data_IF_947024761461
#
_entry.id   IF_947024761461
#
_cell.length_a   1.000
_cell.length_b   1.000
_cell.length_c   1.000
_cell.angle_alpha   90.00
_cell.angle_beta   90.00
_cell.angle_gamma   90.00
#
_symmetry.space_group_name_H-M   'P 1'
#
loop_
_entity.id
_entity.type
_entity.pdbx_description
1 polymer ?
#
# COMPACT_ATOMS: atom_id res chain seq x y z
N UNK A 1 18.55 -18.98 8.56
CA UNK A 1 18.92 -18.83 7.02
C UNK A 1 19.83 -18.62 6.34
N UNK A 2 21.09 -19.68 6.33
CA UNK A 2 22.55 -19.67 5.40
C UNK A 2 22.26 -18.85 3.90
N UNK A 3 23.18 -17.88 3.84
CA UNK A 3 22.81 -18.03 2.24
C UNK A 3 24.13 -18.11 1.79
N UNK A 4 24.02 -19.75 1.75
CA UNK A 4 25.27 -20.29 0.99
C UNK A 4 24.76 -20.28 -0.68
N UNK A 5 25.77 -19.86 -1.30
CA UNK A 5 26.00 -19.77 -2.55
C UNK A 5 24.86 -18.92 -3.58
N UNK A 6 24.76 -17.87 -3.54
CA UNK A 6 23.62 -17.15 -3.92
C UNK A 6 21.90 -17.77 -4.31
N UNK A 7 21.87 -18.52 -3.08
CA UNK A 7 20.35 -18.95 -3.24
C UNK A 7 19.14 -18.56 -2.14
N UNK A 8 18.55 -18.52 -1.98
CA UNK A 8 16.85 -18.53 -1.21
C UNK A 8 16.30 -19.68 -0.85
N UNK A 9 16.76 -20.10 0.65
CA UNK A 9 16.68 -21.34 0.79
C UNK A 9 15.61 -21.14 1.57
N UNK A 10 14.00 -21.85 2.02
CA UNK A 10 13.45 -22.03 2.48
C UNK A 10 12.88 -23.47 3.30
N UNK A 11 13.41 -23.29 4.78
CA UNK A 11 13.17 -24.57 5.20
C UNK A 11 11.44 -25.10 5.53
N UNK A 12 11.22 -26.05 4.21
CA UNK A 12 10.02 -26.75 4.52
C UNK A 12 9.92 -27.51 5.72
N UNK A 13 8.64 -27.71 6.88
CA UNK A 13 8.50 -28.29 7.92
C UNK A 13 9.01 -30.07 7.77
N UNK A 14 9.05 -31.00 9.06
CA UNK A 14 10.05 -31.87 8.98
C UNK A 14 9.81 -32.45 8.01
N UNK A 15 11.08 -33.13 7.40
CA UNK A 15 10.75 -34.37 6.49
C UNK A 15 10.31 -34.24 4.67
N UNK A 16 10.48 -32.43 4.31
CA UNK A 16 10.00 -32.16 3.13
C UNK A 16 11.95 -31.42 3.02
N UNK A 17 12.06 -31.10 1.53
CA UNK A 17 13.17 -30.76 0.98
C UNK A 17 12.96 -29.41 0.87
N UNK A 18 13.57 -29.12 1.09
CA UNK A 18 13.97 -26.74 1.27
C UNK A 18 13.23 -26.62 -0.23
N UNK A 19 12.56 -25.38 -0.26
CA UNK A 19 12.14 -24.64 -1.30
C UNK A 19 13.84 -23.83 -2.05
N UNK A 20 14.14 -24.15 -2.60
CA UNK A 20 15.38 -23.70 -3.08
C UNK A 20 14.96 -22.29 -4.38
N UNK A 21 14.95 -21.13 -4.56
CA UNK A 21 14.43 -20.19 -5.25
C UNK A 21 15.90 -19.12 -5.59
N UNK A 22 16.40 -19.09 -7.33
CA UNK A 22 17.49 -18.03 -7.62
C UNK A 22 16.58 -16.29 -7.40
N UNK A 23 17.82 -16.07 -6.26
CA UNK A 23 17.86 -14.59 -5.82
C UNK A 23 17.46 -14.12 -7.23
N UNK A 24 16.59 -12.51 -6.40
CA UNK A 24 16.33 -11.61 -7.88
C UNK A 24 17.95 -10.81 -7.76
N UNK A 25 18.58 -9.91 -9.23
CA UNK A 25 19.88 -9.44 -9.06
C UNK A 25 20.05 -8.07 -8.20
N UNK A 26 18.90 -7.50 -7.42
CA UNK A 26 18.64 -6.81 -6.33
C UNK A 26 19.17 -7.22 -5.34
N UNK A 27 19.01 -8.42 -4.77
CA UNK A 27 18.85 -8.70 -3.21
C UNK A 27 20.23 -9.20 -3.16
N UNK A 28 21.27 -8.69 -2.96
CA UNK A 28 22.94 -9.22 -2.53
C UNK A 28 23.31 -9.25 -0.98
N UNK A 29 21.65 -9.07 -0.09
CA UNK A 29 21.99 -9.02 1.66
C UNK A 29 21.18 -10.33 2.39
N UNK A 30 21.71 -10.64 3.07
CA UNK A 30 20.86 -11.74 3.95
C UNK A 30 19.79 -10.93 4.42
N UNK A 31 18.31 -11.39 4.05
CA UNK A 31 17.33 -10.91 4.41
C UNK A 31 16.06 -12.32 4.70
N UNK A 32 15.00 -11.87 5.78
CA UNK A 32 14.01 -12.28 6.05
C UNK A 32 12.99 -12.62 4.83
N UNK A 33 12.73 -13.98 4.58
CA UNK A 33 11.68 -14.04 3.29
C UNK A 33 10.76 -15.16 4.11
N UNK A 34 9.15 -14.96 3.37
CA UNK A 34 8.18 -15.79 3.45
C UNK A 34 7.49 -16.51 2.48
N UNK A 35 7.35 -17.05 1.82
CA UNK A 35 5.87 -17.69 1.18
C UNK A 35 4.71 -17.13 1.91
N UNK A 36 3.86 -16.50 0.86
CA UNK A 36 2.40 -16.05 1.48
C UNK A 36 1.46 -16.29 0.47
N UNK A 37 0.68 -16.94 0.36
CA UNK A 37 -0.90 -17.24 -0.42
C UNK A 37 -1.63 -16.41 -0.15
N UNK A 38 -1.42 -15.25 -1.48
CA UNK A 38 -2.83 -14.00 -1.85
C UNK A 38 -4.15 -14.30 -1.84
N UNK A 39 -4.28 -15.63 -2.10
CA UNK A 39 -5.52 -16.03 -3.01
C UNK A 39 -5.73 -16.28 -4.54
N UNK A 40 -4.48 -16.05 -5.08
CA UNK A 40 -4.42 -16.32 -6.33
C UNK A 40 -3.20 -16.77 -6.83
N UNK A 41 -2.15 -16.31 -6.21
CA UNK A 41 -0.62 -16.62 -6.78
C UNK A 41 0.40 -16.95 -5.04
N UNK A 42 1.19 -17.14 -4.91
CA UNK A 42 2.21 -16.88 -3.74
C UNK A 42 2.83 -15.83 -4.43
N UNK A 43 3.08 -14.91 -3.34
CA UNK A 43 4.17 -13.85 -3.34
C UNK A 43 5.34 -14.28 -2.06
N UNK A 44 6.45 -13.45 -2.57
CA UNK A 44 7.72 -14.08 -1.48
C UNK A 44 7.92 -12.63 -1.07
N UNK A 45 7.34 -11.91 0.25
CA UNK A 45 8.04 -10.89 0.36
C UNK A 45 9.11 -11.13 0.93
N UNK A 46 10.27 -10.03 0.84
CA UNK A 46 12.08 -9.96 1.68
C UNK A 46 11.94 -8.89 2.03
N UNK A 47 12.05 -9.23 3.29
CA UNK A 47 12.66 -7.80 4.36
C UNK A 47 13.95 -7.41 4.32
N UNK A 48 14.66 -6.66 3.59
CA UNK A 48 15.38 -5.98 3.84
C UNK A 48 15.73 -5.08 4.77
N UNK A 49 16.74 -5.18 5.35
CA UNK A 49 17.23 -3.99 6.83
C UNK A 49 18.27 -3.05 5.82
N UNK A 50 17.39 -1.82 5.60
CA UNK A 50 18.40 -0.55 5.32
C UNK A 50 18.56 -0.08 6.32
N UNK A 51 20.12 0.03 6.42
CA UNK A 51 20.69 0.84 7.37
C UNK A 51 20.36 2.39 7.44
N UNK A 52 19.01 2.63 8.22
CA UNK A 52 18.50 4.26 8.19
C UNK A 52 19.84 5.13 8.24
N UNK A 53 20.46 5.40 7.22
CA UNK A 53 21.06 6.75 7.37
C UNK A 53 19.87 7.76 7.15
N UNK A 54 18.97 8.38 8.28
CA UNK A 54 18.68 9.21 8.98
C UNK A 54 20.12 10.28 8.73
N UNK A 55 20.21 10.83 7.42
CA UNK A 55 20.64 12.08 7.32
C UNK A 55 20.08 12.65 8.84
N UNK A 56 21.36 12.89 9.35
CA UNK A 56 20.86 13.87 10.38
C UNK A 56 21.76 15.11 10.19
N UNK A 57 20.94 15.44 9.63
CA UNK A 57 20.45 17.03 8.51
C UNK A 57 20.23 17.57 9.94
N UNK A 58 21.02 18.66 10.56
CA UNK A 58 20.56 19.71 11.51
C UNK A 58 19.57 19.75 11.57
N UNK A 59 18.52 19.63 12.02
CA UNK A 59 16.87 20.32 11.81
C UNK A 59 17.33 21.50 12.16
N UNK A 60 17.16 22.71 11.37
CA UNK A 60 16.65 23.99 11.42
C UNK A 60 15.85 24.29 11.97
N UNK A 61 15.82 24.54 13.40
CA UNK A 61 14.10 24.55 13.75
C UNK A 61 13.20 25.76 13.42
N UNK A 62 13.84 26.69 11.91
CA UNK A 62 13.14 27.60 11.62
C UNK A 62 11.80 27.27 11.03
N UNK A 63 11.53 25.67 10.77
CA UNK A 63 10.50 25.35 9.65
C UNK A 63 9.88 24.02 10.37
N UNK A 64 8.95 23.64 10.94
CA UNK A 64 8.37 22.55 11.42
C UNK A 64 6.63 22.75 10.77
N UNK A 65 6.39 21.39 10.29
CA UNK A 65 4.88 20.79 10.33
C UNK A 65 4.29 19.76 10.89
N UNK A 66 3.13 20.03 11.17
CA UNK A 66 2.32 19.08 11.83
C UNK A 66 1.80 18.22 10.72
N UNK A 67 1.59 16.79 10.43
CA UNK A 67 0.97 16.34 9.73
C UNK A 67 -0.63 15.33 10.23
N UNK A 68 -1.87 15.43 10.06
CA UNK A 68 -2.87 14.46 10.43
C UNK A 68 -3.11 13.98 9.28
N UNK A 69 -2.88 12.60 9.40
CA UNK A 69 -3.25 11.31 8.47
C UNK A 69 -4.81 10.73 8.58
N UNK A 70 -5.14 11.23 7.95
CA UNK A 70 -7.05 11.13 8.18
C UNK A 70 -7.59 9.75 6.73
N UNK A 71 -8.91 9.06 7.37
CA UNK A 71 -9.57 8.29 6.04
C UNK A 71 -10.11 9.68 5.01
N UNK A 72 -10.43 10.64 5.68
CA UNK A 72 -10.91 12.04 4.96
C UNK A 72 -10.07 12.78 4.05
N UNK A 73 -9.48 12.99 4.97
CA UNK A 73 -8.33 13.83 4.82
C UNK A 73 -7.04 12.82 4.88
N UNK A 74 -6.52 12.73 3.54
CA UNK A 74 -5.26 11.81 3.30
C UNK A 74 -3.76 12.55 3.91
N UNK A 75 -3.61 13.94 4.05
CA UNK A 75 -2.94 15.01 4.58
C UNK A 75 -3.47 16.01 5.04
N UNK A 76 -3.44 16.42 6.28
CA UNK A 76 -3.71 17.69 6.55
C UNK A 76 -2.58 18.33 7.10
N UNK A 77 -1.67 19.26 6.64
CA UNK A 77 -0.25 19.83 7.07
C UNK A 77 -0.32 20.84 7.00
N UNK A 78 0.16 21.63 8.49
CA UNK A 78 -0.22 22.84 8.92
C UNK A 78 1.68 23.45 8.87
N UNK A 79 2.26 24.58 9.02
CA UNK A 79 3.39 24.58 8.98
C UNK A 79 3.57 26.19 10.25
N UNK A 80 4.59 26.12 11.06
CA UNK A 80 4.69 27.19 11.91
C UNK A 80 4.90 28.16 11.29
N UNK A 81 5.12 28.32 9.85
CA UNK A 81 4.90 29.45 9.19
C UNK A 81 3.26 30.46 8.64
N UNK A 82 2.22 30.07 9.31
CA UNK A 82 0.66 29.98 9.44
C UNK A 82 0.20 29.16 7.69
N UNK A 83 1.01 28.42 6.93
CA UNK A 83 0.71 27.89 5.62
C UNK A 83 -0.18 26.39 6.16
N UNK A 84 -1.14 26.13 5.64
CA UNK A 84 -1.75 24.90 5.75
C UNK A 84 -2.41 24.22 4.36
N UNK A 85 -1.93 23.61 4.23
CA UNK A 85 -2.26 22.02 3.09
C UNK A 85 -3.39 21.12 3.08
N UNK A 86 -4.68 20.70 2.75
CA UNK A 86 -5.37 19.40 3.05
C UNK A 86 -5.47 18.93 1.76
N UNK A 87 -4.95 18.01 1.73
CA UNK A 87 -5.24 16.68 0.81
C UNK A 87 -6.75 16.01 0.75
N UNK A 88 -7.47 16.46 0.09
CA UNK A 88 -8.68 15.67 0.09
C UNK A 88 -8.53 14.37 -0.51
N UNK A 89 -9.31 13.13 0.61
CA UNK A 89 -9.24 11.93 0.09
C UNK A 89 -10.49 11.39 -1.11
N UNK A 90 -11.23 12.51 -1.65
CA UNK A 90 -12.87 12.17 -2.01
C UNK A 90 -12.22 10.70 -3.03
N UNK A 91 -11.59 10.74 -4.54
CA UNK A 91 -11.00 9.76 -5.38
C UNK A 91 -11.02 8.54 -4.52
N UNK A 92 -10.09 8.62 -3.28
CA UNK A 92 -9.77 6.94 -3.15
C UNK A 92 -11.10 6.73 -1.95
N UNK A 93 -11.48 7.64 -1.86
CA UNK A 93 -12.82 7.46 -0.54
C UNK A 93 -13.90 6.56 -1.65
N UNK A 94 -13.68 7.82 -3.02
CA UNK A 94 -14.83 6.80 -3.79
C UNK A 94 -14.55 5.27 -4.84
N UNK A 95 -13.13 5.13 -4.70
CA UNK A 95 -12.89 3.40 -4.97
C UNK A 95 -13.29 2.91 -4.38
N UNK A 96 -12.99 2.89 -2.81
CA UNK A 96 -12.66 2.04 -1.86
C UNK A 96 -14.31 1.85 -1.81
N UNK A 97 -15.31 2.85 -1.95
CA UNK A 97 -16.88 2.29 -2.19
C UNK A 97 -17.25 1.36 -3.25
N UNK A 98 -16.39 1.88 -4.37
CA UNK A 98 -16.92 0.65 -5.50
C UNK A 98 -16.31 0.06 -5.01
N UNK A 99 -15.48 -0.64 -5.02
CA UNK A 99 -14.34 -1.73 -4.43
C UNK A 99 -15.66 -2.88 -3.41
N UNK A 100 -15.92 -1.90 -2.05
CA UNK A 100 -16.18 -2.60 -1.26
C UNK A 100 -18.22 -3.26 -1.61
N UNK A 101 -18.68 -2.20 -2.92
CA UNK A 101 -19.56 -2.37 -3.65
C UNK A 101 -19.69 -4.30 -4.07
N UNK A 102 -18.52 -4.03 -4.75
CA UNK A 102 -18.14 -5.02 -5.83
C UNK A 102 -17.94 -6.22 -5.32
N UNK A 103 -17.11 -6.34 -4.49
CA UNK A 103 -16.82 -7.23 -3.16
C UNK A 103 -18.60 -8.02 -2.16
N UNK A 104 -19.53 -7.46 -2.27
CA UNK A 104 -20.61 -7.74 -1.61
C UNK A 104 -21.27 -7.95 -2.41
N UNK A 105 -21.53 -8.06 -3.42
CA UNK A 105 -21.99 -8.63 -4.74
C UNK A 105 -21.15 -9.63 -5.10
N UNK A 106 -19.95 -10.34 -5.08
CA UNK A 106 -19.38 -11.21 -5.12
C UNK A 106 -20.01 -12.58 -3.72
N UNK A 107 -19.80 -11.48 -2.36
CA UNK A 107 -19.92 -12.40 -1.35
C UNK A 107 -21.47 -13.22 -1.37
N UNK A 108 -22.50 -12.41 -1.91
CA UNK A 108 -24.06 -12.28 -2.14
C UNK A 108 -24.03 -13.67 -2.80
N UNK A 109 -23.62 -13.50 -3.89
CA UNK A 109 -23.21 -14.64 -5.28
C UNK A 109 -22.81 -15.98 -4.42
N UNK A 110 -21.80 -16.02 -3.37
CA UNK A 110 -21.21 -16.85 -3.23
C UNK A 110 -21.66 -17.79 -2.05
N UNK A 111 -22.49 -17.10 -0.92
CA UNK A 111 -22.98 -17.65 -0.10
C UNK A 111 -24.33 -18.31 -0.54
N UNK A 112 -25.00 -18.49 -1.78
CA UNK A 112 -26.03 -19.16 -2.52
C UNK A 112 -24.68 -19.83 -2.87
N UNK A 113 -23.76 -20.41 -2.99
CA UNK A 113 -23.41 -21.76 -3.52
C UNK A 113 -23.00 -22.80 -2.39
N UNK A 114 -23.16 -23.93 -2.35
CA UNK A 114 -22.46 -25.23 -1.67
C UNK A 114 -21.02 -25.00 -1.39
N UNK A 115 -20.67 -24.81 -0.46
CA UNK A 115 -18.88 -24.74 -0.03
C UNK A 115 -17.94 -25.47 -0.96
N UNK A 116 -16.99 -25.40 -1.50
CA UNK A 116 -15.90 -26.13 -2.08
C UNK A 116 -16.50 -26.23 -3.67
N UNK A 117 -17.75 -25.82 -3.78
CA UNK A 117 -18.03 -25.65 -5.43
C UNK A 117 -17.47 -25.29 -6.66
N UNK A 118 -17.15 -25.80 -7.94
CA UNK A 118 -16.60 -25.21 -8.59
C UNK A 118 -16.95 -23.50 -8.73
N UNK A 119 -17.83 -23.27 -8.57
CA UNK A 119 -18.56 -21.76 -8.63
C UNK A 119 -18.55 -21.40 -7.55
N UNK A 120 -18.09 -21.87 -6.33
CA UNK A 120 -18.35 -20.77 -5.16
C UNK A 120 -16.30 -20.96 -5.17
N UNK A 121 -15.85 -21.70 -5.34
CA UNK A 121 -13.76 -21.41 -5.62
C UNK A 121 -13.69 -20.19 -7.11
N UNK A 122 -14.43 -20.34 -7.85
CA UNK A 122 -14.43 -18.94 -9.33
C UNK A 122 -15.04 -18.14 -8.72
N UNK A 123 -15.91 -17.50 -7.96
CA UNK A 123 -16.42 -16.58 -6.85
C UNK A 123 -15.27 -16.09 -5.72
N UNK A 124 -14.74 -16.59 -5.27
CA UNK A 124 -13.58 -16.64 -4.17
C UNK A 124 -12.55 -16.35 -4.69
N UNK A 125 -11.90 -16.89 -5.87
CA UNK A 125 -11.04 -16.42 -6.76
C UNK A 125 -10.83 -15.09 -7.13
N UNK A 126 -12.32 -14.46 -7.86
CA UNK A 126 -12.92 -13.22 -8.51
C UNK A 126 -12.45 -12.66 -7.24
N UNK A 127 -13.10 -12.89 -5.96
CA UNK A 127 -13.14 -11.65 -5.20
C UNK A 127 -11.43 -11.03 -4.91
N UNK A 128 -10.57 -12.45 -4.72
CA UNK A 128 -9.03 -12.07 -4.21
C UNK A 128 -8.50 -11.11 -5.49
N UNK A 129 -8.87 -11.54 -6.61
CA UNK A 129 -8.62 -10.53 -7.84
C UNK A 129 -8.81 -8.86 -7.98
N UNK A 130 -9.97 -9.21 -7.00
CA UNK A 130 -10.79 -7.89 -7.21
C UNK A 130 -9.96 -6.83 -6.00
N UNK A 131 -9.55 -7.43 -4.85
CA UNK A 131 -9.34 -7.23 -3.76
C UNK A 131 -7.43 -6.59 -4.00
N UNK A 132 -6.71 -7.63 -5.08
CA UNK A 132 -5.29 -7.43 -5.65
C UNK A 132 -5.61 -6.14 -6.78
N UNK A 133 -6.46 -5.81 -7.24
CA UNK A 133 -6.74 -4.74 -8.30
C UNK A 133 -7.41 -3.81 -7.74
N UNK A 134 -7.40 -3.55 -6.91
CA UNK A 134 -7.73 -2.15 -5.75
C UNK A 134 -6.63 -1.59 -4.89
N UNK A 135 -5.95 -2.78 -4.12
CA UNK A 135 -4.80 -2.35 -3.41
C UNK A 135 -3.70 -1.68 -3.92
N UNK A 136 -3.37 -1.88 -5.27
CA UNK A 136 -2.65 -1.10 -6.16
C UNK A 136 -2.55 -0.31 -6.60
N UNK A 137 -3.67 0.39 -6.94
CA UNK A 137 -3.43 2.20 -7.14
C UNK A 137 -3.47 2.39 -6.23
N UNK A 138 -4.43 2.38 -5.08
CA UNK A 138 -4.13 2.64 -3.36
C UNK A 138 -2.75 3.01 -3.15
N UNK A 139 -1.89 2.10 -3.15
CA UNK A 139 -0.63 2.26 -3.10
C UNK A 139 0.46 3.20 -3.62
N UNK A 140 0.01 3.27 -5.09
CA UNK A 140 0.65 4.17 -6.05
C UNK A 140 0.12 5.79 -5.59
N UNK A 141 -0.86 5.70 -5.75
CA UNK A 141 -1.57 7.18 -5.26
C UNK A 141 -1.03 7.55 -3.84
N UNK A 142 -0.81 6.83 -3.12
CA UNK A 142 0.03 7.08 -1.64
C UNK A 142 1.67 7.47 -1.73
N UNK A 143 2.25 7.12 -2.62
CA UNK A 143 3.60 7.37 -2.85
C UNK A 143 4.16 8.11 -3.50
N UNK A 144 3.27 8.36 -4.83
CA UNK A 144 4.19 8.94 -6.20
C UNK A 144 3.60 10.59 -6.05
N UNK A 145 2.99 11.04 -5.02
CA UNK A 145 3.04 12.42 -4.40
C UNK A 145 3.65 13.01 -3.68
N UNK A 146 4.85 12.46 -3.12
CA UNK A 146 5.58 13.13 -2.56
C UNK A 146 6.42 14.51 -3.32
N UNK A 147 5.84 14.53 -4.56
CA UNK A 147 6.59 16.26 -5.09
C UNK A 147 5.28 17.17 -5.36
N UNK A 148 5.13 18.08 -4.51
CA UNK A 148 4.73 19.14 -4.30
C UNK A 148 5.47 20.30 -4.76
N UNK A 149 5.15 20.61 -6.27
CA UNK A 149 5.54 21.47 -6.79
C UNK A 149 5.34 22.93 -6.78
N UNK A 150 5.68 23.34 -5.59
CA UNK A 150 5.27 24.71 -5.07
C UNK A 150 5.10 25.49 -6.31
N UNK A 151 3.89 25.42 -6.66
CA UNK A 151 3.74 26.90 -8.09
C UNK A 151 2.69 27.88 -7.10
N UNK A 152 3.64 28.98 -6.38
CA UNK A 152 3.06 30.16 -6.61
C UNK A 152 2.02 30.66 -7.08
N UNK A 153 0.88 30.63 -6.86
CA UNK A 153 -0.67 31.24 -7.46
C UNK A 153 -0.98 32.21 -6.49
N UNK A 154 -1.02 33.49 -6.18
CA UNK A 154 -2.20 33.90 -5.47
C UNK A 154 -3.31 33.98 -5.91
N UNK A 155 -4.65 33.57 -5.76
CA UNK A 155 -5.69 34.00 -6.11
C UNK A 155 -6.30 34.37 -4.68
N UNK A 156 -6.80 35.86 -5.11
CA UNK A 156 -7.46 36.53 -4.33
C UNK A 156 -8.92 35.97 -4.65
N UNK A 157 -9.86 35.32 -3.74
CA UNK A 157 -11.13 35.24 -3.69
C UNK A 157 -12.00 36.16 -2.72
N UNK A 158 -11.82 36.98 -3.01
CA UNK A 158 -13.32 37.56 -1.74
C UNK A 158 -14.74 37.16 -1.88
N UNK A 159 -15.03 37.15 -0.77
CA UNK A 159 -16.24 36.29 -0.54
C UNK A 159 -17.00 37.79 -0.25
N UNK A 160 -17.86 38.25 -1.35
CA UNK A 160 -19.42 39.50 -1.34
C UNK A 160 -20.63 38.13 -0.45
N UNK A 161 -20.84 38.63 0.29
CA UNK A 161 -22.38 38.05 0.70
C UNK A 161 -23.58 39.26 0.09
N UNK A 162 -24.22 37.92 -0.65
CA UNK A 162 -25.69 38.56 -0.69
C UNK A 162 -26.59 37.50 0.43
N UNK A 163 -27.51 37.66 0.90
CA UNK A 163 -28.67 38.99 1.25
C UNK A 163 -28.68 38.95 2.72
#
# INVERSE_FOLDING_TARGET
MHLEEHRIELPMGRGRPSLRLPPPEWLNTPCACKIVWNGIHNELPVTVSEADEYLTASVSDEKRATADLGQIHQAAIVSNDGKALVVSGRGIRSLKRLHSKQLGEIQKKRLRCAKGSRRWRKLGRRGAKLTLRCKRPMRVISVTRGHVKSSTSAKSTKYSRFS
#
